data_IF_337269781227
#
_entry.id   IF_337269781227
#
_cell.length_a   1.000
_cell.length_b   1.000
_cell.length_c   1.000
_cell.angle_alpha   90.00
_cell.angle_beta   90.00
_cell.angle_gamma   90.00
#
_symmetry.space_group_name_H-M   'P 1'
#
loop_
_entity.id
_entity.type
_entity.pdbx_description
1 polymer ?
#
# COMPACT_ATOMS: atom_id res chain seq x y z
N UNK A 1 12.90 5.33 20.72
CA UNK A 1 13.30 4.15 19.79
C UNK A 1 14.66 4.94 18.89
N UNK A 2 15.26 4.92 18.62
CA UNK A 2 16.21 5.52 17.67
C UNK A 2 15.13 5.85 16.44
N UNK A 3 15.31 7.03 16.23
CA UNK A 3 14.85 7.16 14.71
C UNK A 3 14.97 6.66 13.42
N UNK A 4 16.16 6.31 13.75
CA UNK A 4 17.27 5.39 12.27
C UNK A 4 16.54 4.49 12.44
N UNK A 5 16.02 4.12 13.37
CA UNK A 5 15.63 2.50 13.71
C UNK A 5 13.98 2.00 13.25
N UNK A 6 13.19 3.46 13.53
CA UNK A 6 12.29 3.79 13.03
C UNK A 6 11.71 3.65 11.38
N UNK A 7 12.75 4.28 10.55
CA UNK A 7 12.72 4.70 9.21
C UNK A 7 13.08 3.11 8.50
N UNK A 8 14.06 2.32 9.22
CA UNK A 8 14.33 0.97 8.67
C UNK A 8 13.71 0.19 8.55
N UNK A 9 12.70 0.21 9.55
CA UNK A 9 11.73 -0.71 10.05
C UNK A 9 10.46 -0.97 8.84
N UNK A 10 10.29 1.07 8.93
CA UNK A 10 9.16 1.43 7.72
C UNK A 10 9.48 1.13 6.72
N UNK A 11 10.77 1.26 6.13
CA UNK A 11 11.37 0.95 4.77
C UNK A 11 10.99 -0.71 4.30
N UNK A 12 11.77 -1.12 5.41
CA UNK A 12 11.04 -2.72 5.12
C UNK A 12 9.94 -3.23 4.93
N UNK A 13 8.69 -2.59 5.71
CA UNK A 13 7.35 -3.00 5.36
C UNK A 13 6.97 -2.55 4.23
N UNK A 14 6.76 -1.56 4.37
CA UNK A 14 6.95 -0.98 2.60
C UNK A 14 7.43 -1.76 1.27
N UNK A 15 8.47 -2.15 1.16
CA UNK A 15 9.09 -3.01 0.62
C UNK A 15 8.49 -4.41 0.75
N UNK A 16 8.39 -5.15 1.47
CA UNK A 16 7.51 -5.94 1.96
C UNK A 16 6.49 -6.52 1.57
N UNK A 17 5.31 -5.16 2.06
CA UNK A 17 3.64 -4.74 1.28
C UNK A 17 3.65 -4.86 -0.53
N UNK A 18 4.88 -4.02 -1.17
CA UNK A 18 5.00 -3.66 -2.45
C UNK A 18 5.31 -4.88 -3.08
N UNK A 19 6.31 -5.71 -2.27
CA UNK A 19 6.79 -7.04 -3.29
C UNK A 19 5.57 -8.21 -3.40
N UNK A 20 4.45 -8.12 -1.87
CA UNK A 20 3.80 -8.79 -2.13
C UNK A 20 2.40 -8.32 -2.74
N UNK A 21 2.58 -7.49 -3.22
CA UNK A 21 1.32 -6.83 -4.01
C UNK A 21 2.05 -7.32 -5.50
N UNK A 22 2.96 -7.37 -5.74
CA UNK A 22 3.98 -7.88 -6.96
C UNK A 22 3.43 -9.17 -7.38
N UNK A 23 3.65 -10.15 -6.56
CA UNK A 23 3.43 -11.50 -6.35
C UNK A 23 2.01 -11.86 -6.69
N UNK A 24 1.35 -11.12 -5.88
CA UNK A 24 -0.09 -10.98 -5.55
C UNK A 24 -1.16 -10.73 -7.09
N UNK A 25 -0.66 -9.58 -7.91
CA UNK A 25 -0.80 -8.82 -9.15
C UNK A 25 -0.51 -10.16 -10.34
N UNK A 26 0.97 -10.48 -10.13
CA UNK A 26 1.20 -11.44 -10.74
C UNK A 26 0.83 -12.97 -11.09
N UNK A 27 0.11 -13.24 -9.90
CA UNK A 27 -0.56 -14.77 -9.73
C UNK A 27 -1.76 -14.07 -10.44
N UNK A 28 -2.52 -12.97 -10.22
CA UNK A 28 -3.90 -12.88 -9.88
C UNK A 28 -4.27 -12.55 -12.04
N UNK A 29 -3.60 -12.09 -12.29
CA UNK A 29 -3.70 -11.13 -13.68
C UNK A 29 -3.82 -13.01 -14.86
N UNK A 30 -2.79 -13.97 -14.39
CA UNK A 30 -2.82 -15.35 -14.89
C UNK A 30 -3.47 -16.27 -14.36
N UNK A 31 -4.61 -15.97 -13.05
CA UNK A 31 -6.23 -16.50 -12.66
C UNK A 31 -6.79 -16.82 -13.26
N UNK A 32 -7.10 -14.79 -13.48
CA UNK A 32 -8.39 -14.02 -14.00
C UNK A 32 -8.37 -13.67 -15.32
N UNK A 33 -9.40 -13.62 -16.25
CA UNK A 33 -8.95 -12.83 -17.52
C UNK A 33 -8.91 -11.36 -17.30
N UNK A 34 -8.85 -10.49 -18.05
CA UNK A 34 -8.95 -8.66 -17.50
C UNK A 34 -10.10 -8.12 -17.78
N UNK A 35 -11.39 -8.56 -17.93
CA UNK A 35 -12.44 -8.19 -17.53
C UNK A 35 -13.15 -8.40 -15.94
N UNK A 36 -12.72 -10.24 -15.90
CA UNK A 36 -12.83 -10.27 -14.64
C UNK A 36 -11.99 -9.88 -13.22
N UNK A 37 -10.74 -9.48 -13.87
CA UNK A 37 -9.86 -9.09 -12.52
C UNK A 37 -10.37 -7.65 -12.64
N UNK A 38 -10.50 -6.84 -13.38
CA UNK A 38 -10.81 -5.75 -13.43
C UNK A 38 -12.50 -5.58 -12.80
N UNK A 39 -13.61 -6.63 -12.70
CA UNK A 39 -14.53 -6.29 -11.85
C UNK A 39 -14.43 -6.84 -10.09
N UNK A 40 -13.52 -7.28 -10.14
CA UNK A 40 -12.88 -8.29 -8.93
C UNK A 40 -12.15 -7.49 -8.17
N UNK A 41 -11.27 -6.97 -9.09
CA UNK A 41 -10.28 -5.01 -8.18
C UNK A 41 -11.03 -3.99 -8.30
N UNK A 42 -12.31 -3.80 -8.84
CA UNK A 42 -12.74 -2.43 -8.69
C UNK A 42 -12.28 -1.37 -8.14
N UNK A 43 -12.77 -1.98 -7.06
CA UNK A 43 -12.37 -0.84 -5.53
C UNK A 43 -11.14 -0.07 -5.92
N UNK A 44 -9.79 -0.97 -5.79
CA UNK A 44 -8.48 -0.91 -5.62
C UNK A 44 -8.28 -0.07 -6.86
N UNK A 45 -8.35 -0.59 -8.10
CA UNK A 45 -8.46 0.29 -9.31
C UNK A 45 -8.86 1.45 -9.40
N UNK A 46 -9.93 2.09 -8.96
CA UNK A 46 -10.20 3.37 -8.39
C UNK A 46 -9.89 3.91 -7.48
N UNK A 47 -9.07 3.38 -6.20
CA UNK A 47 -8.21 4.23 -5.53
C UNK A 47 -6.69 4.90 -6.41
N UNK A 48 -6.43 3.57 -7.06
CA UNK A 48 -4.82 3.27 -7.33
C UNK A 48 -5.16 4.89 -8.56
N UNK A 49 -6.06 5.18 -9.49
CA UNK A 49 -5.93 5.74 -10.34
C UNK A 49 -6.48 7.29 -9.80
N UNK A 50 -7.28 7.26 -8.43
CA UNK A 50 -7.47 8.52 -7.94
C UNK A 50 -6.39 9.18 -7.23
N UNK A 51 -5.87 8.39 -6.67
CA UNK A 51 -4.10 8.62 -6.36
C UNK A 51 -3.02 9.02 -7.20
N UNK A 52 -3.08 8.54 -8.15
CA UNK A 52 -2.39 9.36 -9.52
C UNK A 52 -2.88 11.11 -9.65
N UNK A 53 -4.47 11.29 -9.60
CA UNK A 53 -5.26 12.19 -9.91
C UNK A 53 -4.66 13.26 -8.77
N UNK A 54 -4.51 12.81 -7.35
CA UNK A 54 -3.97 13.41 -6.42
C UNK A 54 -2.66 13.69 -6.69
N UNK A 55 -1.66 12.97 -7.12
CA UNK A 55 -0.34 13.49 -7.05
C UNK A 55 -0.21 14.18 -8.62
N UNK A 56 -0.76 14.21 -9.53
CA UNK A 56 -1.27 15.14 -10.24
C UNK A 56 -1.28 16.59 -10.14
N UNK A 57 -2.37 16.81 -9.27
CA UNK A 57 -2.69 18.26 -8.58
C UNK A 57 -1.73 18.65 -7.59
N UNK A 58 -1.18 17.67 -6.69
CA UNK A 58 0.27 17.99 -5.69
C UNK A 58 0.87 19.11 -6.98
N UNK A 59 1.60 18.07 -7.59
CA UNK A 59 2.90 18.84 -8.90
C UNK A 59 2.50 19.54 -9.65
N UNK A 60 1.14 20.01 -9.72
CA UNK A 60 0.51 21.12 -10.81
C UNK A 60 1.25 20.37 -12.18
N UNK A 61 0.43 18.64 -12.26
CA UNK A 61 0.51 18.03 -13.32
C UNK A 61 -1.29 18.42 -13.97
N UNK A 62 -1.10 19.14 -15.60
CA UNK A 62 -2.70 18.84 -16.20
C UNK A 62 -2.95 17.82 -16.23
N UNK A 63 -3.88 17.27 -15.71
CA UNK A 63 -4.52 16.04 -16.51
C UNK A 63 -5.49 15.87 -17.66
N UNK A 64 -5.37 15.10 -18.14
CA UNK A 64 -5.84 14.87 -19.78
C UNK A 64 -6.58 13.87 -20.26
N UNK A 65 -6.69 12.63 -19.08
CA UNK A 65 -7.66 12.06 -19.21
C UNK A 65 -7.40 10.88 -17.78
N UNK A 66 -8.86 10.22 -17.57
CA UNK A 66 -9.17 9.86 -16.78
C UNK A 66 -9.94 8.40 -16.75
N UNK A 67 -9.63 7.14 -16.79
CA UNK A 67 -10.26 6.18 -17.54
C UNK A 67 -9.98 4.76 -16.26
N UNK A 68 -10.85 4.66 -15.03
CA UNK A 68 -10.65 3.54 -14.57
C UNK A 68 -11.02 2.20 -15.11
N UNK A 69 -11.89 1.86 -15.84
CA UNK A 69 -12.07 0.92 -16.68
C UNK A 69 -11.61 0.94 -18.46
N UNK A 70 -10.80 -0.04 -18.58
CA UNK A 70 -10.21 0.02 -20.29
C UNK A 70 -10.16 -1.51 -20.47
N UNK A 71 -9.87 -1.99 -21.50
CA UNK A 71 -9.50 -3.45 -22.26
C UNK A 71 -8.09 -3.46 -21.95
N UNK A 72 -7.22 -2.22 -21.38
CA UNK A 72 -6.29 -2.45 -20.96
C UNK A 72 -5.43 -2.08 -19.38
N UNK A 73 -7.55 -1.94 -18.62
CA UNK A 73 -6.93 -1.37 -17.53
C UNK A 73 -7.44 -0.36 -17.46
N UNK A 74 -6.74 0.60 -15.93
CA UNK A 74 -7.09 2.13 -15.45
C UNK A 74 -6.37 2.36 -16.04
N UNK A 75 -6.18 3.77 -16.31
CA UNK A 75 -5.12 4.79 -16.48
C UNK A 75 -5.30 6.63 -16.28
N UNK A 76 -4.39 7.30 -15.51
CA UNK A 76 -4.33 8.57 -15.61
C UNK A 76 -3.06 9.12 -16.64
N UNK A 77 -3.74 10.00 -17.62
CA UNK A 77 -2.99 10.44 -19.19
C UNK A 77 -2.83 11.64 -18.15
N UNK A 78 -1.84 12.40 -18.08
CA UNK A 78 -1.31 13.97 -17.56
C UNK A 78 0.08 13.93 -18.37
N UNK A 79 0.37 15.20 -18.25
CA UNK A 79 1.52 16.40 -18.69
C UNK A 79 2.64 16.14 -17.89
N UNK A 80 3.82 16.46 -18.28
CA UNK A 80 4.95 16.79 -17.17
C UNK A 80 4.59 17.86 -16.28
N UNK A 81 4.55 17.26 -14.75
CA UNK A 81 4.97 18.19 -13.69
C UNK A 81 5.20 19.35 -14.11
N UNK A 82 5.47 20.51 -13.30
CA UNK A 82 6.02 21.78 -13.11
C UNK A 82 7.17 21.57 -12.77
N UNK A 83 8.06 20.58 -11.98
CA UNK A 83 9.26 20.46 -11.67
C UNK A 83 9.32 18.83 -12.05
N UNK A 84 9.53 18.32 -13.59
CA UNK A 84 9.82 16.95 -13.67
C UNK A 84 10.50 16.29 -12.75
N UNK A 85 11.54 16.82 -12.37
CA UNK A 85 12.42 15.96 -11.90
C UNK A 85 12.20 15.40 -10.61
N UNK A 86 10.77 16.16 -9.56
CA UNK A 86 10.46 15.87 -8.53
C UNK A 86 8.85 15.54 -8.54
N UNK A 87 8.35 16.00 -9.70
CA UNK A 87 7.21 15.34 -9.84
C UNK A 87 6.87 14.07 -10.11
N UNK A 88 7.50 13.79 -11.05
CA UNK A 88 7.32 12.02 -11.80
C UNK A 88 7.44 11.35 -10.55
N UNK A 89 8.62 11.28 -9.94
CA UNK A 89 8.64 10.79 -9.02
C UNK A 89 7.09 10.30 -7.61
N UNK A 90 7.20 11.31 -7.34
CA UNK A 90 5.66 11.70 -6.76
C UNK A 90 4.55 10.96 -7.15
N UNK A 91 4.47 11.46 -8.39
CA UNK A 91 3.15 11.07 -9.09
C UNK A 91 3.23 9.35 -8.76
N UNK A 92 4.53 8.96 -9.21
CA UNK A 92 4.36 7.56 -9.71
C UNK A 92 4.49 6.83 -8.29
N UNK A 93 4.74 7.73 -7.22
CA UNK A 93 4.44 6.53 -5.61
C UNK A 93 2.94 6.99 -5.17
N UNK A 94 2.22 7.90 -5.81
CA UNK A 94 1.07 8.22 -5.11
C UNK A 94 0.19 6.91 -4.92
N UNK A 95 -0.11 6.29 -5.68
CA UNK A 95 -0.45 4.98 -5.38
C UNK A 95 -0.74 4.14 -4.57
N UNK A 96 1.00 3.99 -4.33
CA UNK A 96 1.39 3.35 -2.82
C UNK A 96 0.57 4.05 -1.46
N UNK A 97 1.00 5.24 -1.47
CA UNK A 97 0.31 6.29 -0.54
C UNK A 97 -1.09 6.04 -0.11
N UNK A 98 -1.57 6.55 -1.18
CA UNK A 98 -2.77 6.34 -1.68
C UNK A 98 -3.28 4.76 -1.05
N UNK A 99 -3.18 4.06 -1.22
CA UNK A 99 -3.57 2.56 -1.18
C UNK A 99 -3.27 2.56 0.84
N UNK A 100 -1.97 2.77 0.92
CA UNK A 100 -1.59 2.60 2.31
C UNK A 100 -3.00 3.83 3.21
N UNK A 101 -2.97 4.92 3.04
CA UNK A 101 -3.92 6.04 3.47
C UNK A 101 -5.42 5.00 3.40
N UNK A 102 -5.80 4.60 1.93
CA UNK A 102 -7.10 4.09 2.09
C UNK A 102 -6.82 2.76 2.91
N UNK A 103 -6.46 1.66 3.04
CA UNK A 103 -6.49 0.66 4.15
C UNK A 103 -6.10 1.78 5.69
N UNK A 104 -5.85 2.47 5.96
CA UNK A 104 -6.05 3.36 7.34
C UNK A 104 -7.52 3.68 7.29
N UNK A 105 -7.85 4.39 6.82
CA UNK A 105 -9.28 5.21 6.64
C UNK A 105 -10.26 3.77 6.70
N UNK A 106 -10.34 2.79 6.03
CA UNK A 106 -10.96 1.33 6.34
C UNK A 106 -10.91 1.15 7.58
N UNK A 107 -9.76 0.94 8.43
CA UNK A 107 -9.90 0.37 9.40
C UNK A 107 -10.63 1.04 10.48
N UNK A 108 -10.43 3.05 10.27
CA UNK A 108 -11.40 3.57 11.11
C UNK A 108 -13.11 3.56 10.52
N UNK A 109 -13.66 3.53 9.81
CA UNK A 109 -14.65 3.36 8.81
C UNK A 109 -15.53 2.51 9.71
N UNK A 110 -14.64 0.92 9.33
CA UNK A 110 -15.55 -0.25 9.95
C UNK A 110 -15.11 -0.43 11.64
N UNK A 111 -14.57 0.66 12.25
CA UNK A 111 -14.58 0.92 13.98
C UNK A 111 -13.26 -0.19 14.30
N UNK A 112 -12.58 -0.95 13.47
CA UNK A 112 -11.62 -1.78 13.69
C UNK A 112 -10.27 -1.65 14.52
N UNK A 113 -10.33 -1.93 15.66
CA UNK A 113 -9.28 -1.31 16.67
C UNK A 113 -8.17 -2.80 16.54
N UNK A 114 -6.95 -2.04 16.69
CA UNK A 114 -6.02 -3.33 17.30
C UNK A 114 -6.07 -3.18 19.13
N UNK A 115 -5.76 -4.60 19.04
CA UNK A 115 -5.75 -4.72 21.03
C UNK A 115 -4.39 -3.65 21.65
N UNK A 116 -3.34 -3.71 20.81
CA UNK A 116 -2.14 -3.17 20.89
C UNK A 116 -1.60 -2.18 19.85
N UNK A 117 -1.29 -1.10 19.79
CA UNK A 117 -0.96 0.13 19.33
C UNK A 117 0.86 -0.67 18.99
N UNK A 118 0.90 -1.59 17.26
CA UNK A 118 1.65 -2.03 16.65
C UNK A 118 2.90 -1.03 16.40
N UNK A 119 3.92 -0.82 17.37
CA UNK A 119 5.21 -0.25 16.72
C UNK A 119 6.23 -0.81 16.43
N UNK A 120 7.30 -0.20 15.69
CA UNK A 120 8.34 -0.97 15.28
C UNK A 120 9.23 -0.92 16.42
N UNK A 121 9.46 -2.28 16.56
CA UNK A 121 10.16 -1.82 18.03
C UNK A 121 11.92 -1.85 17.58
N UNK A 122 11.93 -1.90 16.02
CA UNK A 122 13.55 -2.30 15.76
C UNK A 122 13.95 -3.19 15.44
N UNK A 123 13.56 -4.35 15.81
CA UNK A 123 13.74 -6.00 15.94
C UNK A 123 12.77 -6.78 15.20
N UNK A 124 13.13 -6.74 13.61
CA UNK A 124 12.13 -7.59 12.64
C UNK A 124 11.62 -8.75 13.25
N UNK A 125 12.21 -9.54 14.10
CA UNK A 125 11.73 -10.84 15.10
C UNK A 125 10.30 -10.41 15.61
N UNK A 126 10.38 -9.50 16.41
CA UNK A 126 9.31 -9.13 17.72
C UNK A 126 8.22 -8.53 16.71
N UNK A 127 8.37 -7.91 15.87
CA UNK A 127 7.64 -6.85 14.96
C UNK A 127 6.93 -8.28 14.25
N UNK A 128 7.30 -8.97 14.02
CA UNK A 128 6.77 -10.03 12.98
C UNK A 128 5.79 -10.99 14.08
N UNK A 129 6.74 -11.08 15.55
CA UNK A 129 5.66 -12.15 15.71
C UNK A 129 4.23 -11.42 16.70
N UNK A 130 4.56 -10.12 16.46
CA UNK A 130 3.35 -9.18 17.06
C UNK A 130 2.84 -8.46 16.04
N UNK A 131 3.11 -8.63 15.05
CA UNK A 131 2.04 -8.92 13.46
C UNK A 131 0.96 -9.95 13.86
N UNK A 132 1.95 -11.25 13.96
CA UNK A 132 0.94 -13.01 13.67
C UNK A 132 0.42 -12.41 14.88
N UNK A 133 0.64 -11.96 15.90
CA UNK A 133 -0.36 -12.40 17.59
C UNK A 133 -1.86 -11.45 17.42
N UNK A 134 -1.22 -10.07 16.94
CA UNK A 134 -1.92 -8.72 16.65
C UNK A 134 -3.16 -9.48 15.70
N UNK A 135 -2.75 -9.79 14.37
CA UNK A 135 -3.72 -9.86 13.46
C UNK A 135 -4.69 -11.26 13.76
N UNK A 136 -4.12 -12.32 14.21
CA UNK A 136 -4.90 -13.75 15.08
C UNK A 136 -5.87 -12.98 15.30
N UNK A 137 -5.37 -12.26 16.78
CA UNK A 137 -6.48 -11.61 17.35
C UNK A 137 -8.17 -10.97 16.45
N UNK A 138 -7.26 -9.70 15.66
CA UNK A 138 -8.82 -9.44 14.84
C UNK A 138 -9.08 -10.43 14.16
N UNK A 139 -8.80 -11.44 13.42
CA UNK A 139 -9.51 -12.09 12.89
C UNK A 139 -10.51 -12.56 13.54
N UNK A 140 -9.93 -13.47 15.18
CA UNK A 140 -11.08 -14.38 15.68
C UNK A 140 -12.30 -13.13 16.77
N UNK A 141 -11.22 -11.93 16.67
CA UNK A 141 -12.82 -10.97 17.05
C UNK A 141 -13.95 -10.61 16.26
N UNK A 142 -13.17 -10.62 14.72
CA UNK A 142 -14.39 -9.55 14.07
C UNK A 142 -15.14 -10.97 12.34
N UNK A 143 -14.43 -12.01 12.37
CA UNK A 143 -14.72 -13.00 10.98
C UNK A 143 -16.51 -13.23 11.43
N UNK A 144 -16.81 -12.92 12.04
CA UNK A 144 -18.49 -13.16 12.31
C UNK A 144 -19.42 -12.12 11.95
N UNK A 145 -18.82 -11.09 11.93
CA UNK A 145 -19.32 -9.82 11.20
C UNK A 145 -19.19 -9.90 9.21
N UNK A 146 -20.29 -9.02 9.04
CA UNK A 146 -19.75 -8.96 7.62
C UNK A 146 -19.13 -7.82 6.97
N UNK A 147 -18.84 -6.88 8.48
CA UNK A 147 -17.50 -5.72 8.09
C UNK A 147 -16.91 -6.40 7.75
N UNK A 148 -15.82 -7.17 8.77
CA UNK A 148 -14.94 -7.96 8.54
C UNK A 148 -15.02 -8.19 6.84
N UNK A 149 -15.87 -9.16 6.23
CA UNK A 149 -15.29 -9.79 4.89
C UNK A 149 -15.65 -8.83 3.44
N UNK A 150 -16.68 -7.35 3.85
CA UNK A 150 -16.60 -6.57 3.46
C UNK A 150 -14.84 -5.87 3.11
N UNK A 151 -14.39 -5.85 4.51
CA UNK A 151 -12.67 -4.91 4.79
C UNK A 151 -12.04 -5.14 4.10
N UNK A 152 -12.18 -6.89 4.49
CA UNK A 152 -11.08 -7.74 3.78
C UNK A 152 -11.08 -7.93 2.33
N UNK A 153 -12.39 -7.73 1.71
CA UNK A 153 -12.55 -7.39 -0.08
C UNK A 153 -11.58 -6.19 -0.08
N UNK A 154 -12.09 -5.74 0.56
CA UNK A 154 -11.52 -3.72 0.54
C UNK A 154 -10.12 -3.88 0.14
N UNK A 155 -9.40 -4.24 1.10
CA UNK A 155 -8.08 -4.63 1.89
C UNK A 155 -7.58 -5.64 0.58
N UNK A 156 -8.04 -7.05 0.32
CA UNK A 156 -7.06 -7.42 -0.94
C UNK A 156 -7.10 -6.76 -2.12
N UNK A 157 -8.46 -6.08 -2.45
CA UNK A 157 -8.49 -5.27 -3.69
C UNK A 157 -7.53 -3.95 -3.80
N UNK A 158 -7.15 -3.54 -2.69
CA UNK A 158 -6.46 -2.27 -2.81
C UNK A 158 -5.19 -2.89 -2.35
N UNK A 159 -4.67 -4.06 -2.03
CA UNK A 159 -3.30 -4.33 -2.14
C UNK A 159 -2.89 -4.94 -3.23
N UNK A 160 -3.52 -5.34 -4.10
CA UNK A 160 -3.30 -5.98 -5.46
C UNK A 160 -3.46 -4.78 -5.88
N UNK A 161 -4.20 -3.62 -6.34
CA UNK A 161 -3.32 -2.43 -6.83
C UNK A 161 -2.57 -1.80 -6.37
N UNK A 162 -2.17 -2.28 -5.94
CA UNK A 162 -0.96 -0.66 -4.74
C UNK A 162 0.45 -0.44 -5.63
N UNK A 163 0.46 -1.94 -7.04
CA UNK A 163 1.40 -1.66 -7.41
C UNK A 163 1.81 -0.37 -8.61
N UNK A 164 2.63 0.25 -8.31
CA UNK A 164 3.30 1.47 -9.61
C UNK A 164 3.57 0.19 -10.72
N UNK A 165 3.15 1.73 -11.60
CA UNK A 165 3.77 0.58 -13.40
C UNK A 165 4.87 0.63 -13.35
N UNK A 166 5.04 -0.10 -14.42
CA UNK A 166 7.12 -0.27 -14.70
C UNK A 166 7.17 1.48 -15.10
N UNK A 167 7.06 2.33 -15.45
CA UNK A 167 7.31 3.60 -16.11
C UNK A 167 7.26 4.37 -14.66
N UNK A 168 6.16 4.45 -13.60
CA UNK A 168 6.20 4.48 -12.41
C UNK A 168 7.22 4.49 -11.48
N UNK A 169 7.63 2.91 -11.52
CA UNK A 169 8.94 2.82 -11.05
C UNK A 169 10.36 2.88 -11.02
N UNK A 170 10.44 3.51 -12.54
CA UNK A 170 11.57 4.06 -13.03
C UNK A 170 11.51 5.24 -12.77
N UNK A 171 10.94 6.40 -12.49
CA UNK A 171 11.10 7.45 -11.84
C UNK A 171 10.79 7.66 -10.46
N UNK A 172 10.34 6.45 -9.91
CA UNK A 172 10.20 6.78 -8.40
C UNK A 172 11.14 6.30 -7.51
N UNK A 173 12.66 5.61 -8.18
CA UNK A 173 13.46 5.29 -7.21
C UNK A 173 14.65 6.70 -7.09
N UNK A 174 14.20 7.57 -7.97
CA UNK A 174 14.83 8.56 -7.85
C UNK A 174 14.36 9.67 -6.57
N UNK A 175 13.10 9.48 -6.68
CA UNK A 175 12.28 9.91 -5.83
C UNK A 175 12.30 9.50 -4.00
N UNK A 176 12.08 8.19 -4.10
CA UNK A 176 12.84 7.47 -2.85
C UNK A 176 14.07 7.88 -1.86
N UNK A 177 14.75 7.64 -2.98
CA UNK A 177 16.64 8.30 -2.81
C UNK A 177 16.41 10.11 -1.83
N UNK A 178 15.40 10.72 -3.16
CA UNK A 178 15.22 12.03 -2.62
C UNK A 178 14.20 11.87 -1.23
N UNK A 179 13.56 11.55 -0.75
CA UNK A 179 12.61 11.21 0.02
C UNK A 179 13.71 10.54 1.71
N UNK A 180 14.49 9.28 1.25
CA UNK A 180 15.25 8.82 2.22
C UNK A 180 16.07 9.75 2.19
N UNK A 181 16.83 10.97 1.85
CA UNK A 181 18.04 11.91 1.74
C UNK A 181 16.92 12.99 2.60
N UNK A 182 15.95 13.51 2.52
CA UNK A 182 15.14 14.64 3.13
C UNK A 182 14.75 14.23 4.68
N UNK A 183 14.46 12.59 5.07
CA UNK A 183 14.02 12.39 5.91
C UNK A 183 15.27 12.37 6.60
N UNK A 184 16.62 11.89 6.13
CA UNK A 184 17.58 11.68 7.06
C UNK A 184 18.08 12.94 7.64
N UNK A 185 18.01 14.07 6.49
CA UNK A 185 18.38 14.97 6.91
C UNK A 185 17.24 15.86 8.31
N UNK A 186 16.02 15.93 7.95
CA UNK A 186 14.85 16.14 8.94
C UNK A 186 15.34 15.58 10.40
N UNK A 187 15.84 14.15 10.29
CA UNK A 187 16.27 13.60 12.12
C UNK A 187 17.62 14.02 12.23
N UNK A 188 18.31 13.98 11.42
CA UNK A 188 19.79 14.60 11.72
C UNK A 188 19.77 16.46 12.32
N UNK A 189 18.91 16.79 12.10
CA UNK A 189 18.09 18.22 12.57
C UNK A 189 17.46 18.24 13.74
N UNK A 190 17.06 17.50 14.35
CA UNK A 190 15.64 17.11 15.04
C UNK A 190 14.61 18.15 14.86
N UNK A 191 14.17 18.34 13.48
CA UNK A 191 13.03 18.87 13.54
C UNK A 191 11.61 18.00 12.85
N UNK A 192 11.75 17.09 13.80
CA UNK A 192 10.61 16.34 13.45
C UNK A 192 9.70 16.83 14.62
N UNK A 193 8.45 16.58 14.49
CA UNK A 193 7.22 17.39 15.81
C UNK A 193 6.83 16.28 16.22
N UNK A 194 7.04 16.06 17.85
CA UNK A 194 6.44 15.00 18.31
C UNK A 194 5.04 14.18 18.20
N UNK A 195 4.08 15.31 17.93
CA UNK A 195 2.64 15.20 17.34
C UNK A 195 2.95 14.35 15.82
N UNK A 196 3.74 14.79 14.93
CA UNK A 196 4.33 14.50 13.67
C UNK A 196 4.48 12.60 14.35
N UNK A 197 5.68 12.36 15.04
CA UNK A 197 6.14 11.11 15.08
C UNK A 197 5.37 10.10 16.27
N UNK A 198 3.92 10.62 16.61
CA UNK A 198 3.09 9.60 17.53
C UNK A 198 2.38 9.05 16.01
N UNK A 199 1.52 10.25 15.09
CA UNK A 199 0.41 9.87 14.11
C UNK A 199 1.16 9.14 13.12
N UNK A 200 2.29 9.41 12.59
CA UNK A 200 3.19 8.62 11.86
C UNK A 200 3.64 7.31 12.57
N UNK A 201 4.05 7.17 13.85
CA UNK A 201 4.33 5.56 14.62
C UNK A 201 3.09 5.04 14.40
N UNK A 202 2.07 5.47 15.16
CA UNK A 202 0.67 4.57 15.35
C UNK A 202 -0.14 3.97 14.17
N UNK A 203 -0.38 4.81 13.30
CA UNK A 203 -1.28 4.89 12.01
C UNK A 203 -0.97 4.24 10.90
N UNK A 204 0.73 4.80 10.19
CA UNK A 204 1.18 4.45 9.20
C UNK A 204 1.45 2.72 9.94
N UNK A 205 2.48 2.23 11.19
CA UNK A 205 2.58 1.52 11.09
C UNK A 205 1.23 0.22 11.14
N UNK A 206 0.48 0.36 11.64
CA UNK A 206 -1.13 -0.10 11.67
C UNK A 206 -1.75 -0.77 10.16
N UNK A 207 -1.23 0.76 9.68
CA UNK A 207 -1.84 0.15 8.22
C UNK A 207 -0.50 -0.90 7.10
N UNK A 208 0.78 -0.57 7.40
CA UNK A 208 1.46 -1.45 7.05
C UNK A 208 1.54 -2.46 7.15
N UNK A 209 0.72 -3.00 8.91
CA UNK A 209 0.98 -4.54 9.43
C UNK A 209 -0.45 -5.25 8.75
N UNK A 210 -1.26 -4.58 8.55
CA UNK A 210 -3.00 -5.19 8.13
C UNK A 210 -2.80 -5.30 6.69
N UNK A 211 -2.13 -4.82 5.64
CA UNK A 211 -1.91 -4.56 5.06
C UNK A 211 -0.88 -5.99 4.68
N UNK A 212 0.32 -5.71 5.46
CA UNK A 212 1.46 -6.76 4.89
C UNK A 212 0.23 -8.20 5.20
N UNK A 213 -0.15 -8.84 6.60
CA UNK A 213 -0.67 -9.44 6.89
C UNK A 213 -1.90 -10.05 6.16
N UNK A 214 -2.43 -8.98 5.60
CA UNK A 214 -3.79 -9.65 4.69
C UNK A 214 -3.05 -10.05 3.23
N UNK A 215 -2.12 -9.41 2.75
CA UNK A 215 -1.01 -9.89 1.64
C UNK A 215 -0.35 -11.15 1.54
N UNK A 216 -0.33 -11.20 2.62
CA UNK A 216 0.27 -12.52 2.63
C UNK A 216 -0.66 -14.10 3.17
N UNK A 217 -1.96 -13.57 3.48
CA UNK A 217 -2.69 -14.66 3.88
C UNK A 217 -3.42 -14.80 1.93
N UNK A 218 -3.62 -13.85 1.42
CA UNK A 218 -4.22 -13.70 0.54
C UNK A 218 -2.93 -14.29 -0.37
N UNK A 219 -1.70 -14.09 -0.68
CA UNK A 219 -0.84 -15.41 -0.90
C UNK A 219 -0.40 -16.65 -0.78
N UNK A 220 -0.52 -17.08 0.22
CA UNK A 220 -1.37 -18.37 0.61
C UNK A 220 -2.34 -19.26 0.23
N UNK A 221 -3.45 -18.40 -0.08
CA UNK A 221 -5.03 -18.83 -0.66
C UNK A 221 -4.17 -18.61 -1.93
N UNK A 222 -3.99 -17.85 -2.84
CA UNK A 222 -3.36 -17.58 -4.31
C UNK A 222 -2.86 -18.91 -5.06
N UNK A 223 -1.49 -19.37 -4.21
CA UNK A 223 -0.80 -19.74 -4.69
C UNK A 223 -1.28 -21.05 -5.08
N UNK A 224 -1.76 -21.76 -4.14
CA UNK A 224 -2.43 -23.15 -4.56
C UNK A 224 -3.31 -22.93 -5.79
N UNK A 225 -4.18 -21.95 -5.62
CA UNK A 225 -5.40 -21.90 -6.92
C UNK A 225 -4.26 -21.96 -8.09
N UNK A 226 -3.48 -21.07 -8.11
CA UNK A 226 -2.70 -20.60 -9.59
C UNK A 226 -1.96 -22.01 -9.94
N UNK A 227 -1.34 -22.81 -8.69
CA UNK A 227 -1.45 -24.00 -9.15
C UNK A 227 -1.84 -25.29 -9.93
N UNK A 228 -3.00 -25.63 -9.33
CA UNK A 228 -4.21 -26.09 -9.52
C UNK A 228 -4.54 -25.99 -11.31
N UNK A 229 -4.78 -24.15 -11.47
CA UNK A 229 -5.13 -23.67 -12.91
C UNK A 229 -4.34 -23.97 -14.03
N UNK A 230 -3.09 -24.22 -13.12
CA UNK A 230 -1.67 -24.51 -14.29
C UNK A 230 -1.92 -26.18 -14.70
N UNK A 231 -2.13 -26.82 -13.99
CA UNK A 231 -2.61 -28.35 -14.49
C UNK A 231 -3.70 -28.43 -15.11
N UNK A 232 -4.56 -27.76 -15.23
CA UNK A 232 -5.70 -28.17 -15.80
C UNK A 232 -6.22 -27.29 -17.50
#
# INVERSE_FOLDING_TARGET
MNTVSFFVGMIFWITILVLTSFVLTSLWTKIFSGKTFQILMFPGIIIHELSHVLGCFLTGSKIEEVKFFSSKGGYVRHRKPKIPVIGMPIIGMFPVIGGIAFLFLLLNIFDFNFPETILFSGSLYKDFIELIRSSLFFIINHWGSWKFWLFLYLTVSVLICLIPSRQDLKNSLVGLIAIAVVLSLLINFNLFIEQVDIFINEYLTTSLIVGVFFGIIALIITVPIYLIKKLI
#
